data_IF_195114655281
#
_entry.id   IF_195114655281
#
_cell.length_a   1.000
_cell.length_b   1.000
_cell.length_c   1.000
_cell.angle_alpha   90.00
_cell.angle_beta   90.00
_cell.angle_gamma   90.00
#
_symmetry.space_group_name_H-M   'P 1'
#
loop_
_entity.id
_entity.type
_entity.pdbx_description
1 polymer ?
#
# COMPACT_ATOMS: atom_id res chain seq x y z
N UNK A 1 4.48 -8.98 6.39
CA UNK A 1 5.43 -9.03 4.87
C UNK A 1 5.09 -9.12 3.96
N UNK A 2 4.25 -10.61 3.90
CA UNK A 2 3.21 -10.83 2.76
C UNK A 2 2.11 -9.98 2.22
N UNK A 3 1.10 -9.38 3.35
CA UNK A 3 0.26 -8.63 3.51
C UNK A 3 0.96 -7.26 3.07
N UNK A 4 1.74 -6.66 3.64
CA UNK A 4 2.49 -5.43 3.11
C UNK A 4 3.25 -5.29 1.35
N UNK A 5 3.16 -6.47 1.12
CA UNK A 5 3.59 -6.45 -0.24
C UNK A 5 2.44 -6.42 -1.40
N UNK A 6 1.56 -7.33 -1.22
CA UNK A 6 0.60 -7.10 -1.36
C UNK A 6 -0.56 -5.73 -1.29
N UNK A 7 -0.77 -4.70 -0.45
CA UNK A 7 -1.23 -3.92 -0.48
C UNK A 7 -0.39 -3.04 -1.06
N UNK A 8 1.14 -3.20 -1.21
CA UNK A 8 1.71 -2.03 -2.40
C UNK A 8 1.76 -2.24 -3.54
N UNK A 9 1.96 -3.51 -3.75
CA UNK A 9 1.26 -3.73 -5.27
C UNK A 9 -0.08 -3.39 -5.99
N UNK A 10 -1.12 -3.63 -5.08
CA UNK A 10 -2.80 -2.82 -5.65
C UNK A 10 -2.69 -0.96 -5.22
N UNK A 11 -1.99 -0.65 -4.54
CA UNK A 11 -1.33 0.82 -4.40
C UNK A 11 -0.63 1.13 -5.85
N UNK A 12 0.24 0.32 -6.29
CA UNK A 12 0.76 0.19 -7.59
C UNK A 12 0.09 0.43 -8.62
N UNK A 13 -0.56 -0.65 -8.60
CA UNK A 13 -1.52 -0.90 -10.04
C UNK A 13 -2.78 0.52 -9.85
N UNK A 14 -3.44 0.84 -8.61
CA UNK A 14 -4.60 1.88 -8.46
C UNK A 14 -3.65 3.44 -9.18
N UNK A 15 -2.43 3.59 -8.71
CA UNK A 15 -1.67 4.87 -9.57
C UNK A 15 -1.80 4.73 -10.74
N UNK A 16 -1.42 3.47 -11.33
CA UNK A 16 -1.64 3.14 -12.79
C UNK A 16 -2.42 3.08 -13.32
N UNK A 17 -3.48 2.74 -12.88
CA UNK A 17 -5.09 2.92 -13.38
C UNK A 17 -5.73 3.71 -13.49
N UNK A 18 -5.81 5.20 -11.96
CA UNK A 18 -6.13 6.29 -11.80
C UNK A 18 -5.72 7.20 -12.66
N UNK A 19 -4.59 6.58 -13.55
CA UNK A 19 -3.72 8.17 -14.36
C UNK A 19 -4.06 7.73 -15.66
N UNK A 20 -4.76 6.11 -16.12
CA UNK A 20 -5.36 5.94 -17.24
C UNK A 20 -6.85 6.23 -17.66
N UNK A 21 -7.95 6.83 -16.32
CA UNK A 21 -9.10 7.46 -16.26
C UNK A 21 -8.70 8.59 -16.97
N UNK A 22 -7.70 9.24 -15.93
CA UNK A 22 -7.53 10.95 -15.94
C UNK A 22 -5.79 11.32 -15.61
N UNK A 23 -5.60 12.22 -15.94
CA UNK A 23 -4.21 12.67 -15.17
C UNK A 23 -4.87 13.48 -13.78
N UNK A 24 -5.96 14.25 -13.80
CA UNK A 24 -5.63 14.70 -12.39
C UNK A 24 -6.65 13.53 -11.41
N UNK A 25 -6.81 12.47 -11.43
CA UNK A 25 -7.54 11.59 -11.27
C UNK A 25 -6.10 10.37 -10.34
N UNK A 26 -5.63 10.16 -11.73
CA UNK A 26 -3.93 10.03 -11.11
C UNK A 26 -3.02 10.53 -10.23
N UNK A 27 -2.83 11.81 -10.10
CA UNK A 27 -2.25 13.07 -9.86
C UNK A 27 -2.92 12.86 -7.90
N UNK A 28 -4.06 12.91 -7.51
CA UNK A 28 -4.76 12.64 -6.61
C UNK A 28 -4.66 11.60 -5.71
N UNK A 29 -4.64 10.39 -6.68
CA UNK A 29 -4.67 8.88 -5.91
C UNK A 29 -3.21 8.76 -5.77
N UNK A 30 -1.75 9.43 -6.29
CA UNK A 30 -0.77 9.41 -5.88
C UNK A 30 -0.45 9.93 -4.81
N UNK A 31 -0.94 11.38 -4.56
CA UNK A 31 -0.72 12.06 -3.40
C UNK A 31 -1.20 11.71 -2.42
N UNK A 32 -2.72 10.99 -2.31
CA UNK A 32 -3.20 9.92 -1.29
C UNK A 32 -2.27 8.83 -1.04
N UNK A 33 -2.17 7.85 -1.73
CA UNK A 33 -1.16 6.98 -1.43
C UNK A 33 0.08 7.57 -1.05
N UNK A 34 0.65 8.38 -1.81
CA UNK A 34 2.06 8.73 -1.05
C UNK A 34 2.34 8.76 0.33
N UNK A 35 1.25 9.77 0.80
CA UNK A 35 0.94 9.99 2.22
C UNK A 35 1.04 8.86 3.03
N UNK A 36 -0.13 7.64 2.63
CA UNK A 36 -0.40 6.57 3.34
C UNK A 36 0.98 5.73 3.34
N UNK A 37 1.59 5.63 2.25
CA UNK A 37 3.18 4.87 2.01
C UNK A 37 4.11 5.54 2.68
N UNK A 38 4.35 7.01 2.65
CA UNK A 38 5.40 7.44 4.08
C UNK A 38 5.06 6.72 5.45
N UNK A 39 3.72 6.86 5.80
CA UNK A 39 3.84 6.52 7.16
C UNK A 39 3.85 4.60 7.06
N UNK A 40 3.70 4.27 6.21
CA UNK A 40 3.73 2.40 5.83
C UNK A 40 5.18 2.41 6.16
N UNK A 41 6.06 2.91 5.23
CA UNK A 41 7.27 2.80 5.51
C UNK A 41 8.40 3.11 6.66
N UNK A 42 7.89 4.45 7.36
CA UNK A 42 8.16 4.39 8.60
C UNK A 42 8.21 3.32 9.84
N UNK A 43 7.16 3.15 9.93
CA UNK A 43 6.18 2.21 10.68
C UNK A 43 7.24 0.58 10.34
N UNK A 44 7.51 0.40 8.95
CA UNK A 44 8.19 -0.89 8.54
C UNK A 44 9.37 -0.69 8.86
N UNK A 45 10.28 0.29 8.74
CA UNK A 45 11.58 0.84 9.29
C UNK A 45 11.73 0.64 10.98
N UNK A 46 10.44 1.16 11.75
CA UNK A 46 10.83 1.27 13.12
C UNK A 46 10.65 -0.48 13.74
N UNK A 47 9.53 -1.02 12.78
CA UNK A 47 9.57 -2.70 13.36
C UNK A 47 10.90 -3.51 12.74
N UNK A 48 11.26 -3.10 11.76
CA UNK A 48 12.48 -3.59 11.69
C UNK A 48 13.70 -3.21 12.67
N UNK A 49 13.73 -2.03 13.04
CA UNK A 49 14.83 -1.70 14.13
C UNK A 49 14.83 -2.23 15.52
N UNK A 50 13.56 -2.58 15.95
CA UNK A 50 12.36 -3.13 16.99
C UNK A 50 13.34 -4.75 17.06
N UNK A 51 13.29 -5.55 16.33
CA UNK A 51 13.78 -6.75 15.80
C UNK A 51 15.22 -7.22 15.35
N UNK A 52 15.54 -5.82 15.60
CA UNK A 52 17.69 -5.95 15.77
C UNK A 52 18.10 -5.92 14.27
N UNK A 53 17.50 -5.63 13.08
CA UNK A 53 17.81 -5.56 11.94
C UNK A 53 19.24 -4.90 11.49
N UNK A 54 20.11 -5.15 11.02
CA UNK A 54 21.03 -4.46 10.35
C UNK A 54 20.59 -3.34 9.23
N UNK A 55 21.11 -2.25 9.19
CA UNK A 55 21.11 -1.40 8.21
C UNK A 55 21.12 -1.72 7.12
N UNK A 56 21.87 -2.56 6.56
CA UNK A 56 21.85 -3.06 4.90
C UNK A 56 20.29 -4.08 5.10
N UNK A 57 19.97 -4.88 5.76
CA UNK A 57 18.17 -5.87 5.56
C UNK A 57 17.59 -4.67 5.64
N UNK A 58 17.41 -3.30 6.57
CA UNK A 58 16.95 -2.23 6.17
C UNK A 58 16.29 -1.81 4.71
N UNK A 59 17.47 -1.67 4.14
CA UNK A 59 17.86 -1.16 2.58
C UNK A 59 17.52 -1.85 1.64
N UNK A 60 17.42 -2.57 1.55
CA UNK A 60 17.42 -4.56 1.11
C UNK A 60 15.53 -4.10 1.00
N UNK A 61 14.41 -4.27 1.84
CA UNK A 61 13.05 -4.51 2.12
C UNK A 61 12.98 -3.20 1.98
N UNK A 62 13.42 -2.02 2.21
CA UNK A 62 12.89 -0.48 1.59
C UNK A 62 12.57 -0.74 -0.04
N UNK A 63 14.00 -0.98 -0.74
CA UNK A 63 14.29 -1.57 -1.92
C UNK A 63 13.60 -2.30 -2.85
N UNK A 64 12.88 -3.16 -2.17
CA UNK A 64 11.80 -4.15 -2.60
C UNK A 64 10.67 -4.00 -2.59
N UNK A 65 10.42 -3.18 -0.95
CA UNK A 65 8.83 -2.85 -1.31
C UNK A 65 8.61 -1.11 -2.56
N UNK A 66 9.75 -1.03 -2.48
CA UNK A 66 9.80 0.39 -3.71
C UNK A 66 9.21 -0.49 -5.08
N UNK A 67 10.14 -1.70 -5.31
CA UNK A 67 10.22 -2.52 -6.78
C UNK A 67 9.16 -3.06 -7.08
N UNK A 68 7.86 -3.05 -5.48
CA UNK A 68 6.66 -3.80 -5.91
C UNK A 68 5.87 -2.68 -6.27
N UNK A 69 6.05 -1.62 -5.78
CA UNK A 69 4.64 -0.79 -5.95
C UNK A 69 5.16 -0.36 -7.64
N UNK A 70 6.48 -0.14 -8.00
CA UNK A 70 6.97 0.43 -9.16
C UNK A 70 6.31 -0.72 -10.28
N UNK A 71 6.38 -2.04 -9.78
CA UNK A 71 5.90 -3.33 -10.83
C UNK A 71 4.35 -3.12 -10.56
N UNK A 72 3.69 -2.41 -9.62
CA UNK A 72 2.61 -2.36 -9.58
C UNK A 72 1.88 -1.42 -11.12
N UNK A 73 2.62 -0.17 -10.64
CA UNK A 73 2.60 0.74 -11.83
C UNK A 73 2.80 0.53 -13.32
N UNK A 74 3.86 -0.16 -13.59
CA UNK A 74 4.30 -0.81 -14.95
C UNK A 74 3.01 -1.30 -15.23
N UNK A 75 2.82 -2.64 -14.69
CA UNK A 75 1.94 -3.18 -14.55
C UNK A 75 0.34 -3.15 -15.14
N UNK A 76 0.12 -1.81 -14.20
CA UNK A 76 -1.49 -1.04 -14.51
C UNK A 76 -1.09 -0.37 -16.27
N UNK A 77 0.32 0.81 -16.38
CA UNK A 77 0.12 0.94 -17.40
C UNK A 77 0.50 0.14 -18.37
N UNK A 78 0.67 -1.28 -18.71
CA UNK A 78 0.47 -2.00 -19.61
C UNK A 78 -0.83 -2.17 -20.04
N UNK A 79 -1.65 -2.57 -18.75
CA UNK A 79 -2.97 -3.19 -19.10
C UNK A 79 -3.84 -1.79 -19.77
N UNK A 80 -3.61 -0.57 -19.47
CA UNK A 80 -4.40 0.67 -19.39
C UNK A 80 -4.96 0.81 -20.95
N UNK A 81 -3.79 0.29 -21.77
CA UNK A 81 -4.11 0.20 -23.37
C UNK A 81 -5.27 -0.35 -23.97
N UNK A 82 -5.61 -1.26 -22.92
CA UNK A 82 -6.35 -2.69 -23.49
C UNK A 82 -8.11 -1.91 -22.41
N UNK A 83 -8.33 -1.29 -21.23
CA UNK A 83 -9.56 -0.92 -21.06
C UNK A 83 -10.09 -0.11 -22.28
N UNK A 84 -11.32 -0.20 -22.25
CA UNK A 84 -11.75 0.86 -23.28
C UNK A 84 -13.13 1.09 -22.29
N UNK A 85 -13.64 2.55 -22.57
CA UNK A 85 -14.79 3.25 -21.52
C UNK A 85 -15.09 2.92 -20.42
N UNK A 86 -16.11 1.87 -19.72
CA UNK A 86 -16.70 1.63 -18.50
C UNK A 86 -15.69 0.52 -17.80
N UNK A 87 -15.24 0.05 -18.73
CA UNK A 87 -14.22 -1.31 -17.90
C UNK A 87 -13.09 -0.21 -17.43
N UNK A 88 -12.71 0.73 -17.65
CA UNK A 88 -11.79 1.53 -16.59
C UNK A 88 -12.41 2.02 -15.60
N UNK A 89 -13.49 2.66 -15.67
CA UNK A 89 -13.91 3.05 -14.13
C UNK A 89 -14.23 1.72 -13.17
N UNK A 90 -14.61 0.66 -14.11
CA UNK A 90 -15.49 -0.65 -13.51
C UNK A 90 -13.54 -0.84 -12.67
N UNK A 91 -12.67 -1.56 -13.13
CA UNK A 91 -11.13 -1.91 -12.73
C UNK A 91 -10.85 -0.62 -11.73
N UNK A 92 -10.99 0.34 -11.98
CA UNK A 92 -10.86 1.75 -10.71
C UNK A 92 -11.47 1.07 -9.40
N UNK A 93 -12.78 1.52 -9.89
CA UNK A 93 -13.71 1.54 -8.67
C UNK A 93 -13.60 -0.10 -8.34
N UNK A 94 -13.03 -1.48 -8.79
CA UNK A 94 -12.72 -2.90 -7.88
C UNK A 94 -11.45 -2.53 -7.11
N UNK A 95 -10.01 -1.57 -7.94
CA UNK A 95 -9.09 -1.94 -7.42
C UNK A 95 -9.11 -0.92 -6.23
N UNK A 96 -9.89 0.30 -5.81
CA UNK A 96 -10.42 0.80 -4.54
C UNK A 96 -10.57 -0.06 -3.80
N UNK A 97 -12.11 -0.60 -4.14
CA UNK A 97 -12.20 -1.75 -3.00
C UNK A 97 -11.46 -3.01 -2.82
N UNK A 98 -10.37 -3.16 -3.48
CA UNK A 98 -9.52 -3.84 -2.98
C UNK A 98 -8.45 -3.54 -2.24
N UNK A 99 -8.19 -2.15 -2.43
CA UNK A 99 -7.44 -1.45 -1.16
C UNK A 99 -8.32 -1.26 0.09
N UNK A 100 -9.25 -0.87 0.05
CA UNK A 100 -10.27 -0.51 1.63
C UNK A 100 -10.13 -1.72 2.22
N UNK A 101 -10.70 -2.96 1.40
CA UNK A 101 -10.78 -4.48 2.03
C UNK A 101 -9.36 -4.60 2.91
N UNK A 102 -8.54 -4.50 1.67
CA UNK A 102 -6.58 -5.25 2.46
C UNK A 102 -6.16 -3.88 3.97
N UNK A 103 -7.05 -2.74 3.87
CA UNK A 103 -6.49 -2.15 4.51
C UNK A 103 -7.30 -2.60 6.31
N UNK A 104 -8.55 -2.45 5.78
CA UNK A 104 -9.24 -3.16 6.90
C UNK A 104 -8.92 -4.60 7.26
N UNK A 105 -8.07 -5.90 6.40
CA UNK A 105 -8.12 -6.92 6.86
C UNK A 105 -6.45 -6.61 7.80
N UNK A 106 -5.77 -5.15 7.34
CA UNK A 106 -4.36 -5.67 7.90
C UNK A 106 -4.64 -4.97 9.35
N UNK A 107 -5.50 -3.50 9.62
CA UNK A 107 -5.97 -2.93 10.55
C UNK A 107 -6.67 -3.73 11.92
N UNK A 108 -7.52 -5.05 10.76
CA UNK A 108 -8.32 -5.78 12.07
C UNK A 108 -7.26 -6.96 12.69
N UNK A 109 -6.29 -7.37 11.63
CA UNK A 109 -5.07 -8.54 12.53
C UNK A 109 -3.84 -7.95 13.54
N UNK A 110 -3.43 -6.58 13.22
CA UNK A 110 -2.82 -5.97 13.97
C UNK A 110 -3.08 -5.83 15.28
N UNK A 111 -4.85 -5.32 15.72
CA UNK A 111 -5.82 -5.11 16.38
C UNK A 111 -5.77 -6.39 17.04
N UNK A 112 -5.88 -7.79 16.49
CA UNK A 112 -6.17 -8.67 17.18
C UNK A 112 -4.69 -9.54 18.06
N UNK A 113 -4.10 -8.88 17.25
CA UNK A 113 -2.27 -9.31 17.78
C UNK A 113 -2.44 -8.23 19.06
N UNK A 114 -2.35 -7.07 19.10
CA UNK A 114 -2.09 -6.43 19.72
C UNK A 114 -2.77 -6.88 21.06
N UNK A 115 -4.44 -7.14 20.98
CA UNK A 115 -5.03 -7.29 21.93
C UNK A 115 -4.88 -8.78 22.78
N UNK A 116 -3.91 -9.63 21.88
CA UNK A 116 -3.06 -10.42 22.73
C UNK A 116 -1.69 -10.54 22.98
N UNK A 117 -1.04 -9.80 22.65
CA UNK A 117 0.04 -9.35 23.29
C UNK A 117 0.31 -8.06 24.12
N UNK A 118 -0.87 -7.27 24.81
CA UNK A 118 -0.66 -6.20 25.52
C UNK A 118 -1.47 -5.76 26.69
N UNK A 119 -1.39 -6.32 27.83
CA UNK A 119 -1.21 -4.93 28.98
C UNK A 119 -1.00 -3.40 28.90
N UNK A 120 -1.15 -2.99 28.03
CA UNK A 120 -0.70 -1.89 27.77
C UNK A 120 0.20 -1.04 26.74
N UNK A 121 0.00 -1.04 25.45
CA UNK A 121 0.05 0.55 24.79
C UNK A 121 -0.96 0.83 23.73
N UNK A 122 -1.80 1.94 23.99
CA UNK A 122 -2.58 2.62 22.73
C UNK A 122 -2.38 3.58 21.57
N UNK A 123 -1.17 3.83 21.94
CA UNK A 123 -0.63 4.53 21.60
C UNK A 123 -0.81 5.29 20.14
N UNK A 124 -0.60 3.60 19.52
CA UNK A 124 -0.70 3.98 17.77
C UNK A 124 -2.24 4.13 17.13
N UNK A 125 -3.50 4.13 17.93
CA UNK A 125 -4.35 3.91 17.43
C UNK A 125 -5.05 5.73 16.91
N UNK A 126 -4.02 6.55 17.51
CA UNK A 126 -4.11 8.15 16.63
C UNK A 126 -4.30 8.60 16.11
N UNK A 127 -3.33 7.79 15.12
CA UNK A 127 -2.46 8.73 14.44
C UNK A 127 -2.81 8.65 12.74
N UNK A 128 -4.13 7.50 12.84
CA UNK A 128 -5.22 7.51 11.48
C UNK A 128 -5.78 8.14 11.40
#
# INVERSE_FOLDING_TARGET
>A
MFAVAVDLFVDGLLVGTSYAVGAKQGVLVAIALGACGFFLAMTTVASFQAKGASRKKNLGVTLSLMLITAGGVYLAHLFSAELVGGLRSGTLAFATAALLYLVVEELITEAHEAAEDRAGTPAFFFAG
#
